data_IF_322546690767
#
_entry.id   IF_322546690767
#
_cell.length_a   1.000
_cell.length_b   1.000
_cell.length_c   1.000
_cell.angle_alpha   90.00
_cell.angle_beta   90.00
_cell.angle_gamma   90.00
#
_symmetry.space_group_name_H-M   'P 1'
#
loop_
_entity.id
_entity.type
_entity.pdbx_description
1 polymer ?
#
# COMPACT_ATOMS: atom_id res chain seq x y z
N UNK A 1 7.98 10.23 4.35
CA UNK A 1 7.56 9.64 3.79
C UNK A 1 6.44 9.05 3.23
N UNK A 2 5.34 9.07 4.94
CA UNK A 2 4.06 9.32 5.28
C UNK A 2 2.97 10.54 4.34
N UNK A 3 3.88 11.25 4.57
CA UNK A 3 3.09 12.37 4.11
C UNK A 3 2.92 12.04 2.65
N UNK A 4 1.63 12.73 1.73
CA UNK A 4 1.19 11.62 0.11
C UNK A 4 2.07 12.51 -0.93
N UNK A 5 2.20 13.69 -0.06
CA UNK A 5 2.88 15.02 -1.35
C UNK A 5 4.22 14.47 -1.82
N UNK A 6 5.10 14.44 -0.02
CA UNK A 6 6.52 14.43 -0.44
C UNK A 6 6.96 13.37 -0.85
N UNK A 7 5.60 12.13 -0.58
CA UNK A 7 6.04 10.44 -1.40
C UNK A 7 5.82 10.80 -3.10
N UNK A 8 4.98 11.61 -3.46
CA UNK A 8 4.62 11.59 -4.98
C UNK A 8 6.02 12.45 -5.58
N UNK A 9 6.16 13.62 -4.82
CA UNK A 9 7.79 14.52 -5.15
C UNK A 9 8.75 13.85 -5.11
N UNK A 10 9.19 12.75 -3.78
CA UNK A 10 10.31 12.10 -3.49
C UNK A 10 10.79 11.29 -4.54
N UNK A 11 9.35 9.73 -5.17
CA UNK A 11 9.38 9.35 -5.80
C UNK A 11 9.63 9.54 -7.37
N UNK A 12 9.36 11.05 -7.46
CA UNK A 12 9.45 11.35 -9.49
C UNK A 12 10.97 11.84 -8.81
N UNK A 13 11.33 12.70 -8.08
CA UNK A 13 12.84 12.73 -7.98
C UNK A 13 13.92 11.79 -8.01
N UNK A 14 13.25 10.46 -7.51
CA UNK A 14 14.27 9.16 -7.34
C UNK A 14 14.49 8.32 -8.51
N UNK A 15 13.04 8.70 -9.46
CA UNK A 15 12.45 7.78 -10.74
C UNK A 15 11.80 6.39 -10.18
N UNK A 16 11.13 6.59 -9.34
CA UNK A 16 10.50 5.54 -8.57
C UNK A 16 9.03 5.74 -9.64
N UNK A 17 8.35 4.87 -9.94
CA UNK A 17 7.28 4.72 -10.44
C UNK A 17 6.28 5.20 -9.63
N UNK A 18 5.62 6.92 -9.56
CA UNK A 18 4.87 6.79 -9.01
C UNK A 18 3.23 7.31 -9.73
N UNK A 19 2.20 7.17 -8.96
CA UNK A 19 0.99 7.56 -9.43
C UNK A 19 1.49 9.37 -10.03
N UNK A 20 0.60 9.46 -11.17
CA UNK A 20 1.01 11.00 -11.90
C UNK A 20 -0.03 12.23 -11.15
N UNK A 21 0.54 12.90 -11.17
CA UNK A 21 -0.25 14.15 -10.67
C UNK A 21 0.13 15.44 -11.66
N UNK A 22 -0.97 16.41 -11.50
CA UNK A 22 -0.77 17.84 -12.56
C UNK A 22 -0.08 18.75 -12.25
N UNK A 23 0.46 19.33 -12.51
CA UNK A 23 1.48 20.63 -12.42
C UNK A 23 0.63 21.41 -12.14
N UNK A 24 -0.87 22.01 -12.84
CA UNK A 24 -1.70 23.09 -12.72
C UNK A 24 -1.15 23.72 -11.41
N UNK A 25 -1.33 25.30 -10.98
CA UNK A 25 -1.40 25.40 -9.66
C UNK A 25 -2.57 25.31 -9.15
N UNK A 26 -3.81 24.71 -9.82
CA UNK A 26 -5.09 24.74 -9.23
C UNK A 26 -5.77 24.49 -10.37
N UNK A 27 -7.23 24.16 -9.35
CA UNK A 27 -8.40 23.88 -10.50
C UNK A 27 -9.79 24.52 -9.82
N UNK A 28 -10.49 25.20 -10.21
CA UNK A 28 -11.95 25.58 -9.99
C UNK A 28 -13.48 24.44 -10.58
N UNK A 29 -14.01 24.05 -9.58
CA UNK A 29 -15.03 23.17 -9.86
C UNK A 29 -16.07 23.80 -9.43
N UNK A 30 -16.85 23.76 -10.32
CA UNK A 30 -18.39 24.66 -10.91
C UNK A 30 -19.06 23.86 -10.71
N UNK A 31 -20.23 23.74 -9.50
CA UNK A 31 -22.15 22.95 -9.81
C UNK A 31 -22.21 23.79 -11.14
N UNK A 32 -23.21 22.52 -11.94
CA UNK A 32 -23.88 23.34 -12.89
C UNK A 32 -24.78 24.16 -12.84
N UNK A 33 -25.51 24.05 -11.79
CA UNK A 33 -26.80 24.84 -11.83
C UNK A 33 -27.04 25.87 -10.82
N UNK A 34 -26.04 26.06 -9.32
CA UNK A 34 -25.53 26.67 -8.46
C UNK A 34 -25.28 28.22 -9.12
N UNK A 35 -26.13 29.27 -8.71
CA UNK A 35 -26.50 30.43 -9.40
C UNK A 35 -25.31 31.33 -7.73
N UNK A 36 -25.20 32.35 -8.06
CA UNK A 36 -24.54 33.90 -7.26
C UNK A 36 -23.79 33.13 -6.59
N UNK A 37 -22.48 32.48 -7.26
CA UNK A 37 -21.12 32.25 -6.90
C UNK A 37 -21.18 31.15 -5.84
N UNK A 38 -22.50 30.42 -5.41
CA UNK A 38 -22.26 29.43 -4.80
C UNK A 38 -22.02 28.42 -5.15
N UNK A 39 -21.58 27.05 -4.71
CA UNK A 39 -20.57 25.66 -5.71
C UNK A 39 -19.91 25.96 -6.55
N UNK A 40 -18.89 27.14 -6.40
CA UNK A 40 -17.83 27.14 -6.51
C UNK A 40 -16.31 26.89 -5.77
N UNK A 41 -15.76 25.58 -6.16
CA UNK A 41 -14.99 25.41 -5.24
C UNK A 41 -13.22 25.34 -5.73
N UNK A 42 -12.29 26.28 -5.61
CA UNK A 42 -10.81 26.60 -5.90
C UNK A 42 -10.36 25.94 -4.75
N UNK A 43 -9.67 25.09 -5.93
CA UNK A 43 -8.42 24.07 -5.25
C UNK A 43 -7.12 24.26 -5.17
N UNK A 44 -6.46 25.11 -4.13
CA UNK A 44 -4.58 25.30 -4.58
C UNK A 44 -4.19 23.58 -4.38
N UNK A 45 -3.19 23.47 -5.75
CA UNK A 45 -2.37 22.16 -5.91
C UNK A 45 -0.98 22.54 -4.51
N UNK A 46 -0.82 21.51 -4.08
CA UNK A 46 0.33 21.36 -3.83
C UNK A 46 1.33 21.54 -4.48
N UNK A 47 1.48 21.40 -5.46
CA UNK A 47 2.72 21.87 -6.61
C UNK A 47 2.83 23.36 -6.31
N UNK A 48 2.18 23.87 -5.79
CA UNK A 48 2.23 25.69 -5.88
C UNK A 48 1.93 26.07 -4.58
N UNK A 49 2.41 25.06 -3.56
CA UNK A 49 1.91 25.34 -2.25
C UNK A 49 0.59 25.54 -1.58
N UNK A 50 -0.73 24.38 -1.92
CA UNK A 50 -1.53 24.31 -1.52
C UNK A 50 -1.72 23.43 -1.00
N UNK A 51 -2.65 22.23 -0.40
CA UNK A 51 -3.26 21.25 0.36
C UNK A 51 -3.56 19.97 -0.61
N UNK A 52 -3.79 20.17 -1.85
CA UNK A 52 -4.76 19.45 -2.60
C UNK A 52 -3.57 18.66 -3.68
N UNK A 53 -3.26 17.53 -3.72
CA UNK A 53 -3.17 16.83 -4.79
C UNK A 53 -3.75 16.65 -5.95
N UNK A 54 -3.58 17.54 -7.47
CA UNK A 54 -4.11 17.16 -8.41
C UNK A 54 -4.15 16.20 -9.34
N UNK A 55 -4.88 15.03 -9.88
CA UNK A 55 -4.40 13.65 -10.56
C UNK A 55 -5.57 13.69 -11.03
N UNK A 56 -5.37 13.16 -12.50
CA UNK A 56 -6.06 12.50 -12.95
C UNK A 56 -6.17 10.75 -12.65
N UNK A 57 -8.04 10.33 -12.83
CA UNK A 57 -8.34 9.19 -12.61
C UNK A 57 -7.36 8.08 -13.28
N UNK A 58 -6.77 7.53 -12.30
CA UNK A 58 -6.56 6.29 -13.00
C UNK A 58 -7.15 5.13 -12.92
N UNK A 59 -7.14 4.14 -14.23
CA UNK A 59 -8.22 3.01 -14.18
C UNK A 59 -7.21 1.32 -14.19
N UNK A 60 -8.03 0.74 -13.79
CA UNK A 60 -7.95 -0.53 -14.02
C UNK A 60 -7.00 -1.13 -15.42
N UNK A 61 -5.78 -2.20 -15.46
CA UNK A 61 -5.75 -2.49 -16.37
C UNK A 61 -6.18 -3.61 -16.75
N UNK A 62 -6.49 -3.89 -18.08
CA UNK A 62 -7.58 -5.11 -18.68
C UNK A 62 -7.39 -5.84 -17.85
N UNK A 63 -6.56 -6.45 -17.61
CA UNK A 63 -6.27 -8.04 -16.70
C UNK A 63 -6.67 -7.52 -15.15
N UNK A 64 -6.87 -6.75 -14.49
CA UNK A 64 -7.52 -5.98 -13.13
C UNK A 64 -8.64 -6.18 -13.24
N UNK A 65 -9.02 -5.65 -14.33
CA UNK A 65 -10.62 -5.54 -14.96
C UNK A 65 -11.39 -6.46 -15.18
N UNK A 66 -10.95 -7.60 -15.68
CA UNK A 66 -11.29 -8.85 -15.84
C UNK A 66 -12.10 -9.70 -14.89
N UNK A 67 -10.80 -9.36 -13.48
CA UNK A 67 -11.28 -10.37 -12.25
C UNK A 67 -12.26 -9.42 -11.35
N UNK A 68 -12.77 -8.00 -12.05
CA UNK A 68 -13.67 -7.27 -11.04
C UNK A 68 -14.76 -7.27 -11.79
N UNK A 69 -15.95 -6.60 -10.67
CA UNK A 69 -17.48 -6.47 -11.37
C UNK A 69 -17.47 -5.02 -12.11
N UNK A 70 -18.33 -5.10 -13.07
CA UNK A 70 -18.60 -3.77 -13.44
C UNK A 70 -18.89 -2.56 -12.46
N UNK A 71 -18.34 -1.30 -12.99
CA UNK A 71 -18.43 -0.31 -11.76
C UNK A 71 -17.33 -0.73 -10.27
N UNK A 72 -16.67 -1.79 -10.53
CA UNK A 72 -15.81 -1.38 -9.91
C UNK A 72 -14.92 0.07 -9.35
N UNK A 73 -13.99 0.26 -8.14
CA UNK A 73 -12.95 1.11 -8.55
C UNK A 73 -12.06 0.45 -8.79
N UNK A 74 -10.76 1.65 -9.00
CA UNK A 74 -9.51 1.09 -8.58
C UNK A 74 -9.01 0.63 -7.55
N UNK A 75 -8.90 -0.78 -7.92
CA UNK A 75 -7.97 -1.95 -7.06
C UNK A 75 -6.80 -1.64 -7.05
N UNK A 76 -5.93 -2.55 -6.30
CA UNK A 76 -4.62 -2.31 -5.55
C UNK A 76 -4.13 -3.43 -5.23
N UNK A 77 -2.50 -3.78 -5.61
CA UNK A 77 -2.04 -4.54 -4.58
C UNK A 77 -1.33 -4.35 -3.42
N UNK A 78 -1.71 -4.81 -2.06
CA UNK A 78 -0.50 -4.17 -0.83
C UNK A 78 0.35 -5.31 -0.94
N UNK A 79 1.51 -4.39 -1.07
CA UNK A 79 2.87 -5.12 -0.99
C UNK A 79 3.53 -4.60 0.45
N UNK A 80 3.85 -5.71 1.36
CA UNK A 80 4.62 -5.76 2.48
C UNK A 80 5.95 -6.24 2.27
N UNK A 81 6.95 -4.88 2.01
CA UNK A 81 8.38 -5.18 2.26
C UNK A 81 9.10 -4.91 3.48
N UNK A 82 10.40 -5.40 4.15
CA UNK A 82 10.90 -5.14 5.20
C UNK A 82 12.62 -4.75 4.60
N UNK A 83 13.17 -4.04 5.43
CA UNK A 83 14.34 -3.35 5.32
C UNK A 83 15.44 -4.09 6.69
N UNK A 84 16.37 -4.89 5.91
CA UNK A 84 17.50 -5.64 7.02
C UNK A 84 18.40 -3.80 7.11
N UNK A 85 18.58 -2.92 6.25
CA UNK A 85 19.19 -1.77 6.43
C UNK A 85 18.77 -1.02 7.42
N UNK A 86 17.62 -1.12 8.32
CA UNK A 86 16.87 -0.48 9.38
C UNK A 86 17.75 -1.08 10.58
N UNK A 87 18.01 -1.96 10.70
CA UNK A 87 18.68 -2.81 12.19
C UNK A 87 20.01 -2.05 12.44
N UNK A 88 21.21 -2.11 11.60
CA UNK A 88 22.09 -1.06 11.89
C UNK A 88 22.17 0.20 10.74
N UNK A 89 21.38 1.03 11.12
CA UNK A 89 20.98 2.10 9.95
C UNK A 89 22.22 3.01 10.61
N UNK A 90 23.38 3.30 9.84
CA UNK A 90 23.77 4.51 9.86
C UNK A 90 24.16 5.65 8.97
N UNK A 91 24.08 6.77 9.58
CA UNK A 91 23.68 7.64 8.16
C UNK A 91 25.13 7.65 7.48
N UNK A 92 24.89 7.41 5.81
CA UNK A 92 25.93 7.03 5.55
C UNK A 92 26.54 6.06 4.98
N UNK A 93 25.81 5.28 5.00
CA UNK A 93 25.78 3.49 4.77
C UNK A 93 24.81 3.81 3.49
N UNK A 94 25.52 3.34 2.75
CA UNK A 94 24.32 2.90 0.84
C UNK A 94 23.70 1.64 1.40
N UNK A 95 22.44 1.61 1.52
CA UNK A 95 21.71 0.59 1.72
C UNK A 95 21.52 -0.61 0.51
N UNK A 96 21.17 -1.73 0.27
CA UNK A 96 21.62 -2.42 -1.00
C UNK A 96 20.23 -3.21 -1.21
N UNK A 97 20.01 -3.55 -2.50
CA UNK A 97 18.78 -3.96 -3.00
C UNK A 97 18.34 -5.53 -2.13
N UNK A 98 19.71 -6.22 -1.62
CA UNK A 98 19.81 -7.28 -0.91
C UNK A 98 19.29 -7.46 0.75
N UNK A 99 19.59 -6.01 1.08
CA UNK A 99 18.78 -5.47 2.46
C UNK A 99 17.43 -5.74 2.39
N UNK A 100 16.37 -5.82 1.04
CA UNK A 100 15.06 -5.40 1.19
C UNK A 100 14.55 -6.96 0.88
N UNK A 101 13.52 -7.37 1.29
CA UNK A 101 12.72 -8.49 1.18
C UNK A 101 11.04 -8.26 0.65
N UNK A 102 10.53 -8.37 -0.68
CA UNK A 102 8.69 -8.52 -0.21
C UNK A 102 8.13 -10.07 0.44
N UNK A 103 7.54 -9.92 1.51
CA UNK A 103 7.17 -10.47 2.59
C UNK A 103 5.84 -10.98 2.00
N UNK A 104 5.14 -10.28 1.73
CA UNK A 104 3.77 -10.78 1.37
C UNK A 104 2.98 -9.61 0.15
N UNK A 105 2.07 -10.36 0.04
CA UNK A 105 0.77 -9.36 -1.37
C UNK A 105 -0.32 -10.05 -1.36
N UNK A 106 -1.17 -8.80 -1.38
CA UNK A 106 -2.77 -9.21 -0.97
C UNK A 106 -3.26 -8.41 -2.35
N UNK A 107 -4.24 -8.35 -2.88
CA UNK A 107 -5.32 -7.92 -3.81
C UNK A 107 -6.34 -7.59 -3.52
N UNK A 108 -6.47 -6.13 -3.39
CA UNK A 108 -7.62 -5.86 -2.74
C UNK A 108 -8.78 -5.82 -4.13
N UNK A 109 -9.43 -6.20 -4.63
CA UNK A 109 -10.60 -6.55 -5.08
C UNK A 109 -11.49 -5.62 -4.99
N UNK A 110 -11.70 -4.64 -5.55
CA UNK A 110 -12.83 -3.41 -5.24
C UNK A 110 -14.26 -4.14 -5.61
N UNK A 111 -15.64 -3.64 -4.33
CA UNK A 111 -16.42 -4.20 -5.02
C UNK A 111 -17.03 -2.92 -5.81
N UNK A 112 -18.52 -3.69 -6.38
CA UNK A 112 -19.20 -3.00 -7.39
C UNK A 112 -20.07 -1.94 -6.82
N UNK A 113 -19.68 -0.56 -7.31
CA UNK A 113 -20.14 0.92 -7.13
C UNK A 113 -19.47 1.25 -6.02
N UNK A 114 -18.56 0.89 -5.19
CA UNK A 114 -17.58 1.66 -4.49
C UNK A 114 -17.04 2.80 -4.91
N UNK A 115 -16.38 3.98 -3.83
CA UNK A 115 -16.02 5.00 -3.99
C UNK A 115 -14.07 4.35 -4.74
N UNK A 116 -13.76 3.56 -3.55
CA UNK A 116 -12.64 3.32 -3.63
C UNK A 116 -12.20 1.74 -3.20
N UNK A 117 -11.37 0.96 -2.70
CA UNK A 117 -10.77 -0.40 -2.76
C UNK A 117 -10.50 -0.94 -1.07
N UNK A 118 -11.21 0.47 -0.27
CA UNK A 118 -11.70 0.39 0.94
C UNK A 118 -12.80 -0.74 1.40
N UNK A 119 -13.68 -0.48 0.45
CA UNK A 119 -14.59 -2.00 0.36
C UNK A 119 -14.09 -2.49 -0.95
N UNK A 120 -13.55 -3.94 -0.12
CA UNK A 120 -12.83 -5.04 -1.10
C UNK A 120 -12.80 -6.31 -0.43
N UNK A 121 -12.97 -7.36 -1.04
CA UNK A 121 -12.33 -8.53 -1.18
C UNK A 121 -10.85 -8.33 -1.42
N UNK A 122 -10.31 -9.60 -0.20
CA UNK A 122 -9.02 -9.27 -0.10
C UNK A 122 -8.18 -10.69 -0.09
N UNK A 123 -8.04 -10.90 -1.43
CA UNK A 123 -7.25 -12.06 -2.23
C UNK A 123 -5.98 -12.55 -2.11
N UNK A 124 -5.16 -13.07 -1.30
CA UNK A 124 -4.00 -13.59 -1.17
C UNK A 124 -3.36 -13.76 -2.11
N UNK A 125 -1.38 -13.48 -2.21
CA UNK A 125 -1.38 -13.65 -3.25
C UNK A 125 0.25 -14.64 -2.97
N UNK A 126 0.50 -15.70 -3.15
CA UNK A 126 1.34 -16.35 -3.29
C UNK A 126 2.87 -15.71 -3.73
N UNK A 127 3.91 -15.27 -3.03
CA UNK A 127 5.01 -14.00 -3.40
C UNK A 127 6.03 -14.34 -3.97
N UNK A 128 6.15 -16.45 -4.18
CA UNK A 128 6.73 -16.50 -5.27
C UNK A 128 6.59 -17.15 -6.70
N UNK A 129 4.92 -16.87 -6.67
CA UNK A 129 4.13 -17.58 -7.83
C UNK A 129 3.65 -16.81 -8.70
N UNK A 130 3.01 -15.45 -7.63
CA UNK A 130 2.06 -14.43 -8.54
C UNK A 130 0.81 -15.16 -8.51
N UNK A 131 0.49 -16.14 -8.24
CA UNK A 131 -0.85 -17.23 -7.94
C UNK A 131 -1.74 -16.27 -7.03
N UNK A 132 -2.81 -15.83 -7.34
CA UNK A 132 -3.89 -15.74 -6.38
C UNK A 132 -4.45 -16.83 -5.77
N UNK A 133 -4.50 -16.16 -4.28
CA UNK A 133 -5.16 -17.84 -3.23
C UNK A 133 -6.60 -17.45 -3.13
N UNK A 134 -6.88 -18.07 -2.32
CA UNK A 134 -8.41 -17.56 -1.52
C UNK A 134 -8.66 -15.82 -0.77
N UNK A 135 -9.82 -15.35 -1.05
CA UNK A 135 -9.71 -14.37 -0.56
C UNK A 135 -10.87 -14.49 0.55
N UNK A 136 -10.87 -13.49 1.59
CA UNK A 136 -10.93 -12.96 2.54
C UNK A 136 -11.96 -11.86 2.82
N UNK A 137 -12.35 -10.59 4.20
CA UNK A 137 -12.92 -9.99 4.26
C UNK A 137 -12.49 -9.33 5.42
N UNK A 138 -12.54 -8.19 5.54
CA UNK A 138 -11.78 -6.94 6.43
C UNK A 138 -13.22 -6.34 7.24
N UNK A 139 -14.56 -6.35 6.39
CA UNK A 139 -15.55 -6.16 7.11
C UNK A 139 -15.88 -5.95 8.33
N UNK A 140 -15.36 -6.60 9.47
CA UNK A 140 -14.92 -6.58 10.59
C UNK A 140 -14.09 -5.46 11.45
N UNK A 141 -13.69 -5.31 11.10
CA UNK A 141 -12.34 -4.26 11.19
C UNK A 141 -12.87 -2.28 11.44
N UNK A 142 -14.10 -1.98 10.43
CA UNK A 142 -14.47 -0.64 10.70
C UNK A 142 -16.03 -0.81 11.44
N UNK A 143 -16.41 -2.25 11.92
CA UNK A 143 -17.56 -2.09 12.51
C UNK A 143 -17.18 -1.63 14.28
N UNK A 144 -17.52 -0.78 14.38
CA UNK A 144 -17.11 -0.14 15.74
C UNK A 144 -18.72 0.08 16.67
N UNK A 145 -18.78 0.32 18.02
CA UNK A 145 -20.17 0.63 18.50
C UNK A 145 -20.71 -0.71 19.18
N UNK A 146 -21.45 -0.45 20.16
CA UNK A 146 -22.31 -1.55 21.31
C UNK A 146 -22.52 -2.11 20.61
N UNK A 147 -23.86 -2.25 19.30
CA UNK A 147 -24.67 -2.57 18.81
C UNK A 147 -23.53 -3.46 18.04
N UNK A 148 -22.34 -3.86 17.94
CA UNK A 148 -21.68 -4.72 17.08
C UNK A 148 -21.59 -5.35 17.72
N UNK A 149 -20.85 -5.35 19.29
CA UNK A 149 -20.42 -6.00 20.20
C UNK A 149 -21.36 -7.33 20.71
N UNK A 150 -22.70 -7.16 20.49
CA UNK A 150 -23.75 -7.81 20.71
C UNK A 150 -23.61 -9.40 20.08
N UNK A 151 -23.74 -10.45 20.55
CA UNK A 151 -23.22 -11.71 20.19
C UNK A 151 -24.24 -12.46 18.74
N UNK A 152 -23.57 -12.52 17.78
CA UNK A 152 -23.79 -12.66 16.19
C UNK A 152 -24.09 -11.48 15.25
N UNK A 153 -23.63 -10.11 15.62
CA UNK A 153 -24.03 -9.13 15.11
C UNK A 153 -22.00 -9.03 14.37
N UNK A 154 -21.25 -9.08 14.54
CA UNK A 154 -20.17 -8.64 14.21
C UNK A 154 -19.11 -10.40 14.13
N UNK A 155 -18.71 -10.38 12.72
CA UNK A 155 -18.27 -11.91 12.57
C UNK A 155 -16.74 -11.09 12.86
N UNK A 156 -16.30 -11.40 13.85
CA UNK A 156 -14.92 -11.67 14.77
C UNK A 156 -13.85 -12.00 14.12
N UNK A 157 -14.49 -13.24 13.74
CA UNK A 157 -13.26 -14.27 13.17
C UNK A 157 -13.46 -13.90 11.60
N UNK A 158 -12.51 -13.78 10.72
CA UNK A 158 -12.71 -14.17 9.27
C UNK A 158 -12.21 -15.28 8.74
N UNK A 159 -12.05 -16.03 7.41
CA UNK A 159 -11.65 -16.88 7.03
C UNK A 159 -11.44 -16.57 5.64
N UNK A 160 -10.15 -17.41 5.16
CA UNK A 160 -10.01 -17.46 3.71
C UNK A 160 -10.88 -18.54 2.51
N UNK A 161 -12.04 -17.76 2.11
CA UNK A 161 -13.03 -19.17 1.63
C UNK A 161 -13.47 -18.63 0.42
N UNK A 162 -13.37 -17.15 0.04
CA UNK A 162 -13.59 -16.49 -1.70
C UNK A 162 -12.99 -17.09 -2.23
N UNK A 163 -13.40 -17.92 -3.28
CA UNK A 163 -12.16 -18.45 -4.81
C UNK A 163 -13.01 -16.81 -5.55
N UNK A 164 -14.08 -16.66 -5.36
CA UNK A 164 -14.89 -15.71 -6.27
C UNK A 164 -14.94 -14.28 -5.63
N UNK A 165 -14.92 -13.49 -6.62
CA UNK A 165 -15.45 -11.99 -6.35
C UNK A 165 -16.86 -11.90 -6.10
N UNK A 166 -17.97 -11.36 -4.71
CA UNK A 166 -19.25 -12.04 -4.50
C UNK A 166 -19.89 -10.74 -5.78
N UNK A 167 -19.75 -10.12 -6.12
CA UNK A 167 -20.71 -8.72 -7.14
C UNK A 167 -20.27 -9.47 -8.57
N UNK A 168 -20.53 -10.44 -8.45
CA UNK A 168 -20.82 -11.05 -10.43
C UNK A 168 -20.08 -12.30 -10.63
N UNK A 169 -20.25 -13.20 -9.40
CA UNK A 169 -19.42 -14.86 -9.51
C UNK A 169 -18.32 -14.84 -10.30
N UNK A 170 -17.06 -13.76 -10.23
CA UNK A 170 -15.85 -14.10 -10.76
C UNK A 170 -15.16 -14.61 -10.42
N UNK A 171 -14.38 -15.66 -11.00
CA UNK A 171 -13.18 -16.00 -10.93
C UNK A 171 -11.89 -15.83 -10.20
N UNK A 172 -11.42 -15.77 -9.15
CA UNK A 172 -10.20 -15.16 -8.91
C UNK A 172 -9.34 -15.60 -8.41
N UNK A 173 -9.53 -16.70 -7.29
CA UNK A 173 -8.16 -17.78 -6.95
C UNK A 173 -7.76 -18.56 -8.48
N UNK A 174 -6.68 -18.75 -8.26
CA UNK A 174 -6.12 -19.32 -9.60
C UNK A 174 -5.49 -18.39 -10.55
N UNK A 175 -5.29 -17.19 -10.87
CA UNK A 175 -5.27 -15.98 -11.61
C UNK A 175 -3.83 -16.18 -10.89
N UNK A 176 -2.68 -15.88 -12.05
CA UNK A 176 -1.32 -15.46 -12.20
C UNK A 176 -1.06 -13.95 -12.49
N UNK A 177 -1.25 -13.34 -11.47
CA UNK A 177 -0.65 -11.47 -11.60
C UNK A 177 0.43 -11.30 -12.59
N UNK A 178 -0.10 -10.22 -13.88
CA UNK A 178 0.94 -10.37 -14.85
C UNK A 178 2.54 -9.65 -14.77
N UNK A 179 3.34 -10.52 -14.94
CA UNK A 179 4.99 -9.42 -14.55
C UNK A 179 5.22 -9.64 -13.04
N UNK A 180 4.56 -10.79 -12.14
CA UNK A 180 4.50 -10.00 -10.94
C UNK A 180 6.30 -9.95 -10.39
N UNK A 181 7.27 -10.49 -10.71
CA UNK A 181 8.52 -10.31 -10.96
C UNK A 181 8.90 -9.27 -10.83
N UNK A 182 8.38 -8.64 -11.46
CA UNK A 182 8.85 -6.73 -11.80
C UNK A 182 7.75 -5.83 -10.23
N UNK A 183 6.81 -6.32 -10.37
CA UNK A 183 6.09 -5.51 -9.12
C UNK A 183 7.19 -5.99 -7.81
N UNK A 184 7.35 -7.04 -7.91
CA UNK A 184 8.51 -7.22 -6.67
C UNK A 184 9.49 -6.29 -6.65
N UNK A 185 10.42 -6.24 -7.57
CA UNK A 185 11.53 -5.59 -7.49
C UNK A 185 11.36 -4.13 -7.81
N UNK A 186 10.11 -3.58 -8.25
CA UNK A 186 9.92 -2.50 -7.95
C UNK A 186 9.38 -1.62 -6.66
N UNK A 187 8.61 -2.58 -6.03
CA UNK A 187 7.98 -2.27 -4.40
C UNK A 187 9.72 -2.19 -3.56
N UNK A 188 10.72 -3.25 -3.57
CA UNK A 188 11.79 -3.68 -3.26
C UNK A 188 12.88 -2.17 -3.43
N UNK A 189 13.06 -1.96 -4.33
CA UNK A 189 13.80 -0.83 -5.30
C UNK A 189 13.25 0.21 -4.65
N UNK A 190 12.50 0.26 -4.43
CA UNK A 190 11.45 1.75 -4.01
C UNK A 190 11.51 2.02 -2.47
N UNK A 191 11.59 1.10 -1.60
CA UNK A 191 11.77 0.73 -0.47
C UNK A 191 13.50 1.12 -0.02
N UNK A 192 14.10 0.43 -0.86
CA UNK A 192 15.74 0.82 -0.82
C UNK A 192 16.18 2.48 -1.29
N UNK A 193 15.28 3.04 -2.24
CA UNK A 193 15.39 4.50 -2.57
C UNK A 193 14.66 5.22 -2.10
N UNK A 194 13.67 5.34 -1.07
CA UNK A 194 12.90 5.96 0.03
C UNK A 194 13.00 6.30 1.09
N UNK A 195 12.99 4.85 1.50
CA UNK A 195 12.74 4.76 2.99
C UNK A 195 13.62 3.30 3.42
N UNK A 196 14.95 3.60 3.25
CA UNK A 196 15.88 2.21 3.81
C UNK A 196 15.61 1.91 4.92
N UNK A 197 15.69 3.23 6.09
CA UNK A 197 16.01 2.84 7.36
C UNK A 197 14.72 2.61 7.87
N UNK A 198 13.44 2.48 7.47
CA UNK A 198 11.94 2.16 7.72
C UNK A 198 12.14 0.67 7.80
N UNK A 199 11.71 -0.04 9.58
CA UNK A 199 11.98 -1.79 9.30
C UNK A 199 10.62 -2.44 7.99
N UNK A 200 9.67 -1.59 8.10
CA UNK A 200 8.51 -2.43 7.30
C UNK A 200 7.72 -1.30 6.39
N UNK A 201 7.12 -1.82 5.81
CA UNK A 201 6.38 -0.60 4.72
C UNK A 201 5.19 -1.63 3.90
N UNK A 202 4.28 -0.75 3.58
CA UNK A 202 2.85 -1.28 2.83
C UNK A 202 3.33 -0.36 1.70
N UNK A 203 3.13 -1.07 0.67
CA UNK A 203 3.09 -0.26 -1.27
C UNK A 203 1.64 -0.82 -1.59
N UNK A 204 1.07 0.26 -1.77
CA UNK A 204 -0.27 0.20 -2.75
C UNK A 204 0.34 0.40 -4.33
N UNK A 205 0.42 -0.63 -5.07
CA UNK A 205 0.60 -1.07 -6.34
C UNK A 205 -0.47 -0.67 -7.03
N UNK A 206 -0.65 0.06 -8.36
CA UNK A 206 -1.72 -0.58 -9.40
C UNK A 206 -0.89 -0.73 -10.42
N UNK A 207 -1.83 -1.78 -11.32
CA UNK A 207 -1.82 -2.18 -12.93
C UNK A 207 -2.87 -1.48 -13.95
N UNK A 208 -2.03 -0.15 -14.02
CA UNK A 208 -3.00 0.61 -15.12
C UNK A 208 -3.36 0.47 -16.37
N UNK A 209 -4.52 0.93 -16.80
CA UNK A 209 -4.59 1.01 -17.91
C UNK A 209 -3.74 1.74 -18.89
N UNK A 210 -3.06 2.45 -18.41
CA UNK A 210 -2.30 3.78 -19.11
C UNK A 210 -1.12 2.90 -19.45
N UNK A 211 -0.82 2.75 -20.99
CA UNK A 211 0.64 2.06 -21.16
C UNK A 211 1.99 2.58 -21.31
N UNK A 212 1.81 3.78 -21.05
CA UNK A 212 2.93 4.37 -20.84
C UNK A 212 3.67 4.91 -19.26
N UNK A 213 2.76 4.00 -18.49
CA UNK A 213 3.06 3.90 -16.83
C UNK A 213 1.99 2.32 -16.22
N UNK A 214 2.36 1.39 -17.03
CA UNK A 214 1.41 0.63 -16.91
C UNK A 214 1.49 -0.27 -15.09
N UNK A 215 2.70 -0.17 -14.54
CA UNK A 215 2.56 -0.06 -13.18
C UNK A 215 3.23 1.14 -11.86
N UNK A 216 2.34 1.81 -10.98
CA UNK A 216 2.88 2.42 -10.46
C UNK A 216 2.33 2.67 -8.87
N UNK A 217 3.11 3.07 -8.04
CA UNK A 217 2.72 3.63 -6.77
C UNK A 217 1.75 4.25 -6.29
N UNK A 218 0.88 4.13 -5.43
CA UNK A 218 -0.18 5.19 -5.39
C UNK A 218 -0.01 5.77 -3.81
N UNK A 219 0.07 4.67 -2.64
CA UNK A 219 0.57 5.47 -1.59
C UNK A 219 1.53 4.40 -0.92
N UNK A 220 2.03 4.93 -0.10
CA UNK A 220 3.19 4.37 1.43
C UNK A 220 2.61 4.29 2.37
N UNK A 221 2.53 3.60 3.14
CA UNK A 221 1.93 3.33 4.45
C UNK A 221 2.99 2.80 5.35
N UNK A 222 3.74 3.86 6.55
CA UNK A 222 5.04 3.30 7.47
C UNK A 222 3.89 2.30 8.49
N UNK A 223 2.95 2.73 8.64
CA UNK A 223 2.16 1.77 10.10
C UNK A 223 1.56 0.59 9.08
N UNK A 224 2.24 -0.43 8.42
CA UNK A 224 1.46 -1.20 7.47
C UNK A 224 0.67 -2.63 8.27
N UNK A 225 -0.33 -3.15 8.14
CA UNK A 225 -0.71 -4.21 8.53
C UNK A 225 -1.05 -5.39 7.42
N UNK A 226 -1.17 -6.56 7.50
CA UNK A 226 -0.30 -7.40 6.18
C UNK A 226 -1.95 -7.73 5.69
N UNK A 227 -2.79 -7.35 6.34
CA UNK A 227 -4.40 -7.37 5.10
C UNK A 227 -4.64 -8.77 5.34
N UNK A 228 -4.18 -9.62 6.21
CA UNK A 228 -4.41 -11.01 6.73
C UNK A 228 -3.81 -12.20 5.46
N UNK A 229 -2.21 -11.48 4.81
CA UNK A 229 -1.84 -12.42 3.87
C UNK A 229 -0.91 -13.02 4.16
N UNK A 230 -0.55 -14.24 3.50
CA UNK A 230 0.25 -15.40 4.09
C UNK A 230 1.83 -14.34 3.50
N UNK A 231 2.55 -14.64 4.66
CA UNK A 231 4.23 -14.11 4.59
C UNK A 231 4.95 -15.60 5.26
N UNK A 232 6.37 -14.96 4.62
CA UNK A 232 7.21 -16.03 5.78
C UNK A 232 7.66 -15.56 6.95
N UNK A 233 6.64 -16.28 7.84
CA UNK A 233 6.95 -16.41 9.34
C UNK A 233 8.20 -16.53 9.97
N UNK A 234 9.22 -17.18 9.14
CA UNK A 234 10.68 -17.52 9.42
C UNK A 234 11.42 -16.26 9.68
N UNK A 235 11.54 -15.90 8.17
CA UNK A 235 12.07 -14.82 7.88
C UNK A 235 11.41 -13.30 8.63
N UNK A 236 10.25 -13.45 8.60
CA UNK A 236 9.81 -12.45 9.55
C UNK A 236 10.14 -11.85 11.18
N UNK A 237 9.91 -13.29 11.76
CA UNK A 237 10.74 -13.63 12.97
C UNK A 237 11.94 -13.45 13.55
N UNK A 238 12.69 -13.73 12.04
CA UNK A 238 14.31 -13.64 12.45
C UNK A 238 14.42 -12.35 12.41
N UNK A 239 14.12 -11.80 11.14
CA UNK A 239 14.23 -10.07 11.14
C UNK A 239 13.64 -9.32 12.04
N UNK A 240 12.67 -9.61 12.83
CA UNK A 240 12.21 -9.15 14.73
C UNK A 240 13.44 -8.97 15.46
N UNK A 241 13.75 -10.37 15.68
CA UNK A 241 14.58 -11.10 16.53
C UNK A 241 16.02 -10.25 16.46
N UNK A 242 16.42 -10.30 15.16
CA UNK A 242 18.08 -9.43 14.92
C UNK A 242 17.56 -7.80 14.99
N UNK A 243 16.24 -6.85 14.71
CA UNK A 243 16.33 -5.80 15.37
C UNK A 243 15.76 -5.68 16.89
N UNK A 244 15.58 -6.20 17.58
CA UNK A 244 15.11 -6.41 18.53
C UNK A 244 16.56 -6.58 19.59
N UNK A 245 17.61 -7.01 18.85
CA UNK A 245 18.75 -7.72 19.17
C UNK A 245 19.79 -6.44 19.15
N UNK A 246 19.77 -5.63 17.98
CA UNK A 246 20.43 -4.59 17.92
C UNK A 246 19.80 -2.92 18.15
N UNK A 247 18.68 -3.31 19.11
CA UNK A 247 17.94 -2.06 19.93
C UNK A 247 18.77 -2.20 20.96
N UNK A 248 18.54 -3.69 21.77
CA UNK A 248 19.02 -3.80 22.95
C UNK A 248 20.80 -3.69 23.45
N UNK A 249 21.61 -3.92 21.79
CA UNK A 249 22.85 -3.42 22.01
C UNK A 249 23.20 -2.03 21.99
N UNK A 250 22.37 -1.39 21.33
CA UNK A 250 22.52 0.33 21.33
C UNK A 250 22.08 0.92 22.91
N UNK A 251 21.03 0.11 23.53
CA UNK A 251 20.43 0.31 24.84
C UNK A 251 21.87 0.64 25.75
N UNK A 252 22.46 -0.79 25.72
CA UNK A 252 23.37 -1.24 26.70
C UNK A 252 25.08 0.07 26.23
N UNK A 253 24.81 -0.08 24.67
CA UNK A 253 26.44 1.18 24.58
C UNK A 253 25.84 2.10 25.09
N UNK A 254 24.53 3.16 25.25
CA UNK A 254 24.53 4.29 26.14
C UNK A 254 24.55 4.27 27.03
N UNK A 255 23.76 3.13 27.83
CA UNK A 255 24.02 3.31 29.48
C UNK A 255 25.72 3.59 29.41
N UNK A 256 26.61 2.33 29.28
CA UNK A 256 28.47 2.35 29.50
C UNK A 256 28.84 3.17 28.65
N UNK A 257 28.25 4.61 27.99
CA UNK A 257 28.76 5.43 27.34
C UNK A 257 28.79 7.02 28.53
N UNK A 258 28.02 6.62 29.45
CA UNK A 258 27.52 8.02 30.14
C UNK A 258 27.94 7.97 31.62
N UNK A 259 29.23 6.19 32.07
CA UNK A 259 29.57 6.31 33.22
C UNK A 259 30.99 6.99 33.11
N UNK A 260 31.30 7.06 31.68
CA UNK A 260 32.92 7.48 31.48
C UNK A 260 32.27 9.35 31.28
N UNK A 261 31.85 9.60 31.60
CA UNK A 261 31.62 11.32 31.94
C UNK A 261 30.78 11.66 32.90
N UNK A 262 31.08 11.12 34.51
CA UNK A 262 30.74 11.83 35.92
C UNK A 262 32.00 11.38 36.51
#
# INVERSE_FOLDING_TARGET
MENKWTFLEEGDKRGVPVSPFLSTSGIVVKHRNEEGGMGIFFYKNATAGGDWIIQERIENSEWVSSLLPEKAPLSTFRVITQSRASIDWTEGKEPKLDDIDALSCVFRAGRAGAATDHDSILFDIDPKTGILLKGTTNAHWYRLGLHEALPGMCPWRSTHHATHHPDGDILVEGNQVPDFKNILTLVETSHMKLCPDVPLVGWDVVLSADKSLPVCLLEVNLSCNFFRGSFDKGLYLDFMDDSFRALHRKMISRESGNDDKK
#
